data_IF_288154147348
#
_entry.id   IF_288154147348
#
_cell.length_a   1.000
_cell.length_b   1.000
_cell.length_c   1.000
_cell.angle_alpha   90.00
_cell.angle_beta   90.00
_cell.angle_gamma   90.00
#
_symmetry.space_group_name_H-M   'P 1'
#
loop_
_entity.id
_entity.type
_entity.pdbx_description
1 polymer ?
#
# COMPACT_ATOMS: atom_id res chain seq x y z
N UNK A 1 15.31 -7.14 -4.52
CA UNK A 1 14.64 -6.83 -5.03
C UNK A 1 14.34 -5.89 -6.13
N UNK A 2 13.82 -6.63 -7.60
CA UNK A 2 13.65 -5.91 -9.24
C UNK A 2 12.29 -5.54 -9.36
N UNK A 3 11.72 -4.41 -9.22
CA UNK A 3 10.24 -4.06 -9.40
C UNK A 3 10.33 -4.20 -10.94
N UNK A 4 9.18 -4.60 -11.77
CA UNK A 4 8.90 -4.27 -12.77
C UNK A 4 7.09 -3.68 -12.30
N UNK A 5 7.09 -2.87 -12.97
CA UNK A 5 5.67 -2.16 -13.30
C UNK A 5 4.98 -2.82 -14.95
N UNK A 6 3.63 -2.96 -14.80
CA UNK A 6 3.24 -3.40 -16.16
C UNK A 6 1.78 -2.99 -15.87
N UNK A 7 1.31 -1.07 -16.76
CA UNK A 7 0.05 -1.32 -16.86
C UNK A 7 -0.95 -2.17 -17.56
N UNK A 8 -2.24 -2.39 -17.08
CA UNK A 8 -2.54 -3.58 -17.73
C UNK A 8 -3.97 -2.34 -18.32
N UNK A 9 -4.68 -1.56 -17.76
CA UNK A 9 -5.39 -0.77 -18.07
C UNK A 9 -5.87 1.02 -18.00
N UNK A 10 -6.17 1.22 -18.82
CA UNK A 10 -6.00 3.09 -18.63
C UNK A 10 -7.24 3.84 -18.92
N UNK A 11 -7.83 4.12 -17.98
CA UNK A 11 -9.07 5.34 -18.75
C UNK A 11 -8.86 6.75 -18.13
N UNK A 12 -9.57 7.58 -18.54
CA UNK A 12 -9.71 9.57 -18.10
C UNK A 12 -9.30 9.48 -17.17
N UNK A 13 -9.86 8.24 -16.18
CA UNK A 13 -9.63 8.98 -14.49
C UNK A 13 -9.29 7.73 -13.93
N UNK A 14 -8.78 6.70 -14.19
CA UNK A 14 -8.35 5.67 -14.08
C UNK A 14 -7.07 4.61 -14.41
N UNK A 15 -6.43 4.10 -13.59
CA UNK A 15 -5.20 3.20 -14.31
C UNK A 15 -5.38 1.38 -13.67
N UNK A 16 -5.42 0.84 -13.89
CA UNK A 16 -4.74 -0.68 -13.28
C UNK A 16 -3.48 -0.73 -13.67
N UNK A 17 -2.19 -1.09 -12.81
CA UNK A 17 -1.13 -1.38 -12.78
C UNK A 17 -0.70 -2.81 -12.17
N UNK A 18 -0.09 -3.54 -12.46
CA UNK A 18 0.82 -5.21 -11.82
C UNK A 18 1.94 -5.35 -11.56
N UNK A 19 2.06 -5.77 -10.51
CA UNK A 19 3.74 -5.61 -9.79
C UNK A 19 4.16 -6.90 -10.02
N UNK A 20 5.37 -7.03 -10.86
CA UNK A 20 6.40 -8.07 -11.14
C UNK A 20 7.65 -7.85 -10.05
N UNK A 21 7.67 -8.97 -9.48
CA UNK A 21 9.72 -9.27 -9.12
C UNK A 21 10.23 -10.00 -10.33
N UNK A 22 11.16 -9.27 -10.73
CA UNK A 22 12.12 -9.80 -12.12
C UNK A 22 13.31 -10.56 -11.32
N UNK A 23 13.46 -10.54 -9.74
CA UNK A 23 14.70 -11.80 -9.40
C UNK A 23 13.86 -13.01 -8.44
N UNK A 24 12.62 -13.15 -8.75
CA UNK A 24 11.86 -14.33 -8.58
C UNK A 24 10.96 -14.73 -10.17
N UNK A 25 11.11 -16.77 -10.30
CA UNK A 25 10.62 -17.01 -11.08
C UNK A 25 9.43 -17.69 -10.80
N UNK A 26 7.81 -17.40 -11.48
CA UNK A 26 6.58 -17.87 -11.15
C UNK A 26 7.17 -19.18 -11.98
N UNK A 27 5.70 -20.24 -12.25
CA UNK A 27 5.72 -21.71 -12.40
C UNK A 27 6.17 -21.51 -14.08
N UNK A 28 5.43 -20.57 -14.54
CA UNK A 28 5.57 -20.35 -16.09
C UNK A 28 7.15 -19.70 -16.75
N UNK A 29 8.28 -19.25 -15.17
CA UNK A 29 9.57 -19.08 -15.81
C UNK A 29 9.91 -17.77 -16.08
N UNK A 30 8.10 -16.89 -16.01
CA UNK A 30 8.27 -15.44 -16.16
C UNK A 30 8.33 -14.55 -14.65
N UNK A 31 9.05 -13.73 -14.39
CA UNK A 31 8.83 -12.60 -13.76
C UNK A 31 7.44 -12.71 -12.79
N UNK A 32 7.94 -13.04 -11.37
CA UNK A 32 6.42 -13.31 -10.63
C UNK A 32 5.43 -11.54 -10.37
N UNK A 33 4.48 -12.46 -10.41
CA UNK A 33 3.32 -11.38 -9.93
C UNK A 33 3.03 -11.59 -8.51
N UNK A 34 3.47 -10.31 -8.10
CA UNK A 34 3.22 -9.79 -6.81
C UNK A 34 2.26 -8.84 -5.93
N UNK A 35 1.55 -8.29 -6.79
CA UNK A 35 0.41 -7.13 -6.62
C UNK A 35 -0.09 -6.67 -7.55
N UNK A 36 -0.86 -5.62 -7.16
CA UNK A 36 -1.52 -4.76 -8.21
C UNK A 36 -1.64 -3.50 -7.67
N UNK A 37 -1.48 -2.09 -8.63
CA UNK A 37 -1.87 -0.87 -7.99
C UNK A 37 -3.05 -0.42 -8.77
N UNK A 38 -4.49 -0.36 -8.19
CA UNK A 38 -5.89 0.83 -9.04
C UNK A 38 -4.96 2.11 -8.47
N UNK A 39 -4.94 2.60 -9.32
CA UNK A 39 -5.05 4.39 -9.60
C UNK A 39 -6.38 4.97 -9.71
N UNK A 40 -6.62 6.05 -9.24
CA UNK A 40 -8.01 7.06 -9.82
C UNK A 40 -7.15 8.06 -9.81
N UNK A 41 -7.65 8.86 -10.67
CA UNK A 41 -7.28 10.42 -10.99
C UNK A 41 -8.46 11.59 -10.70
N UNK A 42 -8.52 12.09 -9.76
CA UNK A 42 -9.61 13.27 -10.10
C UNK A 42 -8.89 14.72 -10.18
N UNK A 43 -9.26 16.03 -9.94
CA UNK A 43 -8.70 16.84 -10.73
C UNK A 43 -7.86 17.82 -9.64
N UNK A 44 -7.52 17.25 -8.23
CA UNK A 44 -7.30 17.79 -7.05
C UNK A 44 -6.09 16.83 -6.41
N UNK A 45 -6.14 15.29 -6.47
CA UNK A 45 -5.06 14.23 -6.09
C UNK A 45 -5.28 12.72 -6.86
N UNK A 46 -4.59 12.02 -6.46
CA UNK A 46 -4.27 10.79 -7.18
C UNK A 46 -4.69 9.56 -6.11
N UNK A 47 -5.31 8.96 -6.16
CA UNK A 47 -5.86 7.41 -5.02
C UNK A 47 -4.99 6.59 -5.31
N UNK A 48 -4.38 6.14 -4.73
CA UNK A 48 -3.64 4.40 -4.84
C UNK A 48 -4.36 3.62 -3.56
N UNK A 49 -4.41 2.24 -4.56
CA UNK A 49 -4.48 1.20 -3.68
C UNK A 49 -3.77 0.36 -3.88
N UNK A 50 -3.02 -0.09 -3.23
CA UNK A 50 -1.79 -1.26 -2.81
C UNK A 50 -1.98 -2.34 -2.80
N UNK A 51 -1.84 -3.33 -3.50
CA UNK A 51 -2.56 -4.83 -3.15
C UNK A 51 -1.23 -5.69 -3.28
N UNK A 52 -0.91 -6.30 -2.34
CA UNK A 52 0.35 -7.55 -2.53
C UNK A 52 -0.41 -8.64 -1.94
N UNK A 53 -0.10 -9.64 -2.91
CA UNK A 53 -0.77 -11.14 -2.32
C UNK A 53 0.06 -11.69 -1.07
N UNK A 54 -1.13 -12.54 -0.71
CA UNK A 54 -0.50 -13.12 0.79
C UNK A 54 0.59 -14.21 0.85
N UNK A 55 0.49 -14.62 -0.31
CA UNK A 55 1.17 -15.86 0.09
C UNK A 55 3.02 -15.27 -0.42
N UNK A 56 3.12 -13.90 -0.40
CA UNK A 56 4.66 -13.33 -0.67
C UNK A 56 5.05 -12.75 0.77
N UNK A 57 3.64 -11.69 1.54
CA UNK A 57 4.12 -11.08 2.38
C UNK A 57 4.03 -12.14 3.63
N UNK A 58 3.70 -13.21 3.82
CA UNK A 58 4.52 -14.49 4.73
C UNK A 58 5.81 -14.44 4.41
N UNK A 59 6.50 -14.73 3.55
CA UNK A 59 7.62 -14.60 2.97
C UNK A 59 9.27 -13.46 2.87
N UNK A 60 8.48 -12.46 2.72
CA UNK A 60 9.14 -10.95 2.61
C UNK A 60 10.30 -10.54 3.69
N UNK A 61 11.28 -10.11 3.60
CA UNK A 61 12.11 -9.41 4.57
C UNK A 61 11.85 -8.43 4.58
N UNK A 62 11.39 -7.89 6.42
CA UNK A 62 11.11 -6.65 7.04
C UNK A 62 11.40 -5.39 6.27
N UNK A 63 10.66 -4.37 6.24
CA UNK A 63 11.21 -3.19 5.09
C UNK A 63 11.39 -3.77 3.78
N UNK A 64 10.68 -4.95 3.09
CA UNK A 64 10.58 -4.97 1.55
C UNK A 64 9.31 -4.31 1.45
N UNK A 65 8.11 -4.36 2.17
CA UNK A 65 6.73 -3.55 1.35
C UNK A 65 7.21 -2.16 1.59
N UNK A 66 8.10 -1.91 2.62
CA UNK A 66 8.43 -0.25 2.68
C UNK A 66 9.03 0.05 1.24
N UNK A 67 9.81 -0.38 0.75
CA UNK A 67 11.05 -0.54 -0.19
C UNK A 67 9.92 -0.37 -1.45
N UNK A 68 9.15 -1.35 -1.94
CA UNK A 68 8.33 -1.27 -3.23
C UNK A 68 7.52 -0.26 -2.88
N UNK A 69 6.62 0.11 -1.53
CA UNK A 69 5.78 1.70 -1.75
C UNK A 69 6.97 2.77 -1.81
N UNK A 70 8.48 3.04 -2.08
CA UNK A 70 9.09 4.20 -2.40
C UNK A 70 9.16 4.03 -3.67
N UNK A 71 9.90 3.02 -4.17
CA UNK A 71 9.90 2.82 -5.90
C UNK A 71 8.74 2.88 -6.60
N UNK A 72 7.55 2.80 -6.31
CA UNK A 72 6.18 2.38 -6.40
C UNK A 72 5.91 4.45 -6.49
N UNK A 73 6.53 5.06 -5.30
CA UNK A 73 6.19 6.38 -5.82
C UNK A 73 6.71 7.01 -6.48
N UNK A 74 8.40 6.49 -6.66
CA UNK A 74 8.82 7.37 -7.40
C UNK A 74 8.64 7.01 -9.04
N UNK A 75 8.41 5.82 -9.61
CA UNK A 75 7.75 5.93 -10.43
C UNK A 75 6.04 6.25 -10.97
N UNK A 76 5.17 6.59 -10.06
CA UNK A 76 4.22 7.28 -10.05
C UNK A 76 4.36 8.65 -10.39
N UNK A 77 5.79 9.70 -9.80
CA UNK A 77 6.00 11.02 -10.27
C UNK A 77 6.65 10.95 -11.32
N UNK A 78 7.51 10.15 -11.47
CA UNK A 78 8.27 10.13 -12.80
C UNK A 78 7.57 9.80 -14.49
N UNK A 79 7.23 9.97 -15.56
CA UNK A 79 7.00 11.75 -15.77
C UNK A 79 5.07 11.21 -16.34
N UNK A 80 4.21 11.47 -15.64
CA UNK A 80 2.81 12.11 -15.95
C UNK A 80 3.03 13.25 -15.67
N UNK A 81 2.68 14.34 -16.32
CA UNK A 81 3.20 15.46 -15.72
C UNK A 81 1.88 16.45 -14.41
N UNK A 82 1.98 16.14 -13.78
CA UNK A 82 1.04 15.93 -12.62
C UNK A 82 1.87 16.29 -11.33
N UNK A 83 1.97 17.56 -10.56
CA UNK A 83 2.10 17.89 -9.21
C UNK A 83 0.97 17.89 -8.61
N UNK A 84 0.81 16.28 -7.94
CA UNK A 84 -0.37 16.69 -7.42
C UNK A 84 0.01 15.65 -5.91
N UNK A 85 -0.48 15.92 -4.73
CA UNK A 85 -0.08 15.38 -3.34
C UNK A 85 -1.60 14.06 -3.50
N UNK A 86 -0.84 12.73 -2.82
CA UNK A 86 -0.82 11.74 -3.57
C UNK A 86 -1.26 11.25 -1.59
N UNK A 87 -2.14 10.15 -1.64
CA UNK A 87 -3.03 9.53 -0.75
C UNK A 87 -2.45 8.29 -1.16
N UNK A 88 -2.31 7.07 -0.37
CA UNK A 88 -2.09 5.43 -0.69
C UNK A 88 -2.24 4.79 0.45
N UNK A 89 -3.61 4.18 0.54
CA UNK A 89 -4.05 3.04 1.26
C UNK A 89 -3.15 1.38 1.02
N UNK A 90 -2.32 1.02 2.16
CA UNK A 90 -1.70 0.22 2.01
C UNK A 90 -2.23 -0.58 3.06
N UNK A 91 -3.16 -2.21 2.97
CA UNK A 91 -3.55 -3.14 3.17
C UNK A 91 -2.59 -4.30 3.42
N UNK A 92 -2.43 -5.32 4.86
CA UNK A 92 -1.82 -6.52 4.64
C UNK A 92 -2.91 -7.29 4.39
N UNK A 93 -2.56 -8.62 3.64
CA UNK A 93 -3.63 -9.53 3.17
C UNK A 93 -4.38 -9.50 4.42
N UNK A 94 -3.71 -10.20 6.16
CA UNK A 94 -4.33 -10.50 6.94
C UNK A 94 -5.20 -9.52 7.42
N UNK A 95 -4.99 -8.38 7.27
CA UNK A 95 -5.64 -6.97 7.75
C UNK A 95 -5.37 -6.44 9.01
N UNK A 96 -4.19 -7.47 9.23
CA UNK A 96 -3.36 -7.39 11.04
C UNK A 96 -2.64 -5.52 10.90
N UNK A 97 -1.71 -5.10 9.35
CA UNK A 97 -1.55 -4.05 9.49
C UNK A 97 -2.30 -3.12 8.16
N UNK A 98 -2.21 -1.78 8.83
CA UNK A 98 -2.55 -0.80 7.89
C UNK A 98 -1.81 0.07 7.91
N UNK A 99 -1.11 1.03 6.68
CA UNK A 99 -0.47 1.97 6.53
C UNK A 99 -1.01 2.98 5.59
N UNK A 100 -1.50 4.27 5.71
CA UNK A 100 -1.26 5.62 5.21
C UNK A 100 -0.56 6.00 5.07
N UNK A 101 -0.20 6.54 3.59
CA UNK A 101 0.61 7.42 3.16
C UNK A 101 0.34 8.92 2.31
N UNK A 102 0.65 10.04 2.61
CA UNK A 102 0.13 11.26 1.56
C UNK A 102 1.34 12.25 2.00
N UNK A 103 1.17 12.99 0.88
CA UNK A 103 1.87 14.31 0.85
C UNK A 103 1.31 15.68 1.32
N UNK A 104 -0.03 15.66 1.17
CA UNK A 104 -0.75 16.33 1.13
C UNK A 104 -0.77 16.64 3.03
N UNK A 105 -0.31 17.85 3.00
CA UNK A 105 -0.18 18.28 4.61
C UNK A 105 -1.13 18.91 5.31
N UNK A 106 -2.66 18.88 4.82
CA UNK A 106 -3.39 19.04 5.20
C UNK A 106 -4.14 18.28 6.28
N UNK A 107 -3.60 17.02 5.60
CA UNK A 107 -4.51 15.64 6.26
C UNK A 107 -3.40 14.82 7.33
N UNK A 108 -2.84 15.78 7.42
CA UNK A 108 -1.64 14.88 8.77
C UNK A 108 -2.28 15.09 10.32
N UNK A 109 -3.40 15.60 10.32
CA UNK A 109 -3.73 16.27 11.68
C UNK A 109 -5.11 14.86 11.99
N UNK A 110 -5.05 13.42 12.87
CA UNK A 110 -5.84 12.66 12.98
C UNK A 110 -5.06 11.50 13.49
N UNK A 111 -4.01 11.46 13.90
CA UNK A 111 -3.34 10.43 14.30
C UNK A 111 -3.51 10.20 16.21
N UNK A 112 -4.40 10.68 16.72
CA UNK A 112 -4.97 10.52 18.01
C UNK A 112 -4.94 9.05 18.35
N UNK A 113 -4.47 9.00 18.78
CA UNK A 113 -3.84 7.14 19.82
C UNK A 113 -5.27 6.71 20.30
N UNK A 114 -6.48 5.77 19.78
CA UNK A 114 -7.51 5.10 20.74
C UNK A 114 -6.69 4.16 21.43
N UNK A 115 -5.63 4.41 22.56
CA UNK A 115 -5.50 3.09 23.80
C UNK A 115 -6.81 3.35 24.69
N UNK A 116 -7.38 2.34 24.23
CA UNK A 116 -8.67 1.87 25.30
C UNK A 116 -8.21 0.77 26.35
N UNK A 117 -7.84 1.40 27.47
CA UNK A 117 -7.60 0.43 28.39
C UNK A 117 -8.37 -0.51 28.93
N UNK A 118 -8.18 -1.93 28.40
CA UNK A 118 -8.84 -3.11 28.88
C UNK A 118 -8.04 -3.77 29.66
N UNK A 119 -8.42 -3.26 31.36
CA UNK A 119 -8.31 -4.37 32.31
C UNK A 119 -8.64 -3.50 33.32
N UNK A 120 -10.23 -3.94 33.88
CA UNK A 120 -10.66 -3.92 35.42
C UNK A 120 -11.26 -5.15 35.56
N UNK A 121 -10.27 -6.07 35.91
CA UNK A 121 -10.76 -7.53 37.15
C UNK A 121 -10.34 -6.92 38.19
N UNK A 122 -11.65 -6.74 38.98
CA UNK A 122 -11.56 -7.34 40.61
C UNK A 122 -12.79 -7.35 41.14
N UNK A 123 -13.53 -8.39 41.47
CA UNK A 123 -14.70 -8.47 41.82
C UNK A 123 -14.14 -8.12 43.22
N UNK A 124 -14.77 -7.59 44.14
CA UNK A 124 -14.78 -8.02 45.74
C UNK A 124 -16.11 -7.90 46.96
N UNK A 125 -16.62 -8.74 46.97
CA UNK A 125 -17.66 -8.76 48.02
C UNK A 125 -17.45 -7.85 48.70
N UNK A 126 -18.71 -7.24 49.69
CA UNK A 126 -18.54 -6.51 50.45
C UNK A 126 -20.28 -6.85 51.40
N UNK A 127 -20.18 -6.94 53.21
CA UNK A 127 -20.76 -7.75 53.48
C UNK A 127 -22.84 -7.95 53.99
#
# INVERSE_FOLDING_TARGET
>A
MRLKIKRKVRTSSSEQWTLFDLDQADDSNGPQNIGKVDLHYDSEMVYATLLIWSELTETLEPGTIQAIIEDLLDEMIEPIGVPADYSLDYFSPSLESYKFLTNFEELEEDEEEEKESGTSSNGNRWP
#
